data_IF_377077913165
#
_entry.id   IF_377077913165
#
_cell.length_a   1.000
_cell.length_b   1.000
_cell.length_c   1.000
_cell.angle_alpha   90.00
_cell.angle_beta   90.00
_cell.angle_gamma   90.00
#
_symmetry.space_group_name_H-M   'P 1'
#
loop_
_entity.id
_entity.type
_entity.pdbx_description
1 polymer ?
#
# COMPACT_ATOMS: atom_id res chain seq x y z
N UNK A 1 -2.38 4.88 12.07
CA UNK A 1 -1.86 4.17 13.10
C UNK A 1 -0.30 3.96 12.96
N UNK A 2 -0.38 2.65 12.22
CA UNK A 2 0.47 1.71 11.83
C UNK A 2 1.62 2.45 10.95
N UNK A 3 1.16 3.46 10.16
CA UNK A 3 2.54 4.27 9.76
C UNK A 3 3.08 5.18 10.50
N UNK A 4 2.35 6.39 11.79
CA UNK A 4 2.81 6.72 13.15
C UNK A 4 3.93 6.00 13.51
N UNK A 5 3.50 4.75 13.58
CA UNK A 5 4.48 3.59 14.91
C UNK A 5 5.84 3.09 13.65
N UNK A 6 5.37 3.28 12.45
CA UNK A 6 6.94 2.94 11.48
C UNK A 6 6.66 1.32 11.39
N UNK A 7 5.05 0.89 11.62
CA UNK A 7 5.51 -0.39 11.41
C UNK A 7 4.53 -0.83 10.35
N UNK A 8 4.95 -2.09 9.36
CA UNK A 8 4.69 -2.58 8.02
C UNK A 8 2.87 -2.62 7.91
N UNK A 9 2.82 -1.95 6.65
CA UNK A 9 1.04 -2.34 5.94
C UNK A 9 1.21 -3.60 6.00
N UNK A 10 0.18 -4.56 5.82
CA UNK A 10 -0.16 -5.93 5.10
C UNK A 10 -0.97 -6.32 4.53
N UNK A 11 -1.25 -6.97 4.04
CA UNK A 11 -2.35 -7.21 3.44
C UNK A 11 -3.88 -7.29 4.12
N UNK A 12 -3.58 -7.37 5.02
CA UNK A 12 -5.57 -7.48 6.30
C UNK A 12 -5.29 -6.18 6.41
N UNK A 13 -4.22 -5.09 6.77
CA UNK A 13 -4.84 -4.26 6.70
C UNK A 13 -6.04 -3.46 5.87
N UNK A 14 -5.89 -3.87 4.53
CA UNK A 14 -6.40 -3.87 3.50
C UNK A 14 -8.40 -3.83 3.39
N UNK A 15 -8.26 -4.78 4.23
CA UNK A 15 -9.74 -5.51 4.72
C UNK A 15 -10.38 -4.30 5.19
N UNK A 16 -9.62 -3.41 6.16
CA UNK A 16 -10.59 -2.90 6.68
C UNK A 16 -10.95 -1.41 6.20
N UNK A 17 -10.08 -1.09 4.70
CA UNK A 17 -10.04 0.47 4.29
C UNK A 17 -10.85 0.06 2.73
N UNK A 18 -10.74 -0.98 1.96
CA UNK A 18 -11.18 -1.62 1.17
C UNK A 18 -11.59 -2.98 0.92
N UNK A 19 -12.81 -3.74 1.83
CA UNK A 19 -12.57 -4.97 1.27
C UNK A 19 -13.18 -5.89 -0.37
N UNK A 20 -13.41 -4.99 -1.53
CA UNK A 20 -13.64 -5.57 -2.48
C UNK A 20 -12.02 -5.77 -3.17
N UNK A 21 -11.45 -4.47 -2.90
CA UNK A 21 -9.75 -4.34 -3.26
C UNK A 21 -8.96 -5.74 -2.62
N UNK A 22 -9.19 -6.51 -1.38
CA UNK A 22 -8.76 -6.87 -0.37
C UNK A 22 -8.67 -8.01 -1.20
N UNK A 23 -9.94 -8.80 -1.49
CA UNK A 23 -10.68 -9.74 -2.31
C UNK A 23 -10.38 -10.04 -3.50
N UNK A 24 -9.94 -9.08 -4.44
CA UNK A 24 -9.08 -9.15 -5.58
C UNK A 24 -7.73 -9.39 -5.07
N UNK A 25 -6.87 -8.89 -3.95
CA UNK A 25 -5.85 -9.00 -3.81
C UNK A 25 -5.64 -10.74 -3.13
N UNK A 26 -6.00 -10.91 -2.79
CA UNK A 26 -6.74 -12.36 -1.75
C UNK A 26 -6.49 -13.54 -3.37
N UNK A 27 -7.33 -13.29 -3.93
CA UNK A 27 -7.46 -14.04 -4.78
C UNK A 27 -6.00 -14.12 -5.43
N UNK A 28 -6.08 -12.81 -6.22
CA UNK A 28 -4.39 -13.24 -6.91
C UNK A 28 -3.07 -13.94 -5.82
N UNK A 29 -2.91 -13.47 -4.35
CA UNK A 29 -2.10 -14.31 -3.58
C UNK A 29 -2.72 -15.90 -3.86
N UNK A 30 -3.61 -16.34 -3.32
CA UNK A 30 -4.33 -18.01 -3.88
C UNK A 30 -4.41 -18.76 -4.97
N UNK A 31 -4.35 -17.98 -5.84
CA UNK A 31 -4.80 -18.37 -7.23
C UNK A 31 -3.31 -18.31 -8.36
N UNK A 32 -3.46 -18.51 -9.65
CA UNK A 32 -2.22 -17.87 -10.34
C UNK A 32 -2.98 -16.68 -11.19
N UNK A 33 -2.23 -15.88 -11.00
CA UNK A 33 -3.04 -14.42 -12.04
C UNK A 33 -3.09 -14.53 -13.76
N UNK A 34 -1.59 -15.64 -13.86
CA UNK A 34 -1.08 -15.16 -15.14
C UNK A 34 -2.57 -15.32 -16.27
N UNK A 35 -4.01 -15.84 -16.29
CA UNK A 35 -4.66 -15.61 -16.78
C UNK A 35 -5.06 -13.75 -16.53
N UNK A 36 -5.14 -13.70 -16.08
CA UNK A 36 -5.51 -12.15 -15.90
C UNK A 36 -4.64 -11.22 -16.80
N UNK A 37 -3.49 -11.02 -16.98
CA UNK A 37 -2.74 -10.47 -18.27
C UNK A 37 -2.49 -9.49 -17.36
N UNK A 38 -2.46 -9.25 -16.07
CA UNK A 38 -1.74 -8.22 -14.92
C UNK A 38 -0.16 -8.46 -15.13
N UNK A 39 -0.41 -6.37 -15.37
CA UNK A 39 1.30 -6.06 -15.59
C UNK A 39 1.65 -5.58 -13.63
N UNK A 40 3.08 -5.36 -13.73
CA UNK A 40 3.40 -4.17 -12.56
C UNK A 40 2.46 -2.57 -12.54
N UNK A 41 1.25 -2.35 -12.80
CA UNK A 41 0.49 -1.15 -13.55
C UNK A 41 -0.74 -1.12 -12.41
N UNK A 42 -0.86 -0.21 -12.01
CA UNK A 42 -2.23 0.28 -11.54
C UNK A 42 -3.05 1.40 -12.21
N UNK A 43 -4.14 1.56 -12.00
CA UNK A 43 -5.06 2.74 -12.54
C UNK A 43 -4.88 3.08 -11.17
N UNK A 44 -5.03 4.50 -11.43
CA UNK A 44 -4.84 6.32 -10.41
C UNK A 44 -6.37 6.79 -11.01
N UNK A 45 -7.36 6.99 -10.50
CA UNK A 45 -8.10 7.92 -10.82
C UNK A 45 -7.93 9.24 -9.88
N UNK A 46 -7.23 10.56 -10.89
CA UNK A 46 -7.36 11.48 -9.98
C UNK A 46 -8.26 12.50 -11.23
N UNK A 47 -9.09 13.62 -9.97
CA UNK A 47 -9.73 14.22 -10.40
C UNK A 47 -10.83 14.06 -12.15
N UNK A 48 -11.45 12.57 -11.69
CA UNK A 48 -11.92 11.77 -12.85
C UNK A 48 -11.44 11.72 -14.24
N UNK A 49 -9.93 11.96 -13.93
CA UNK A 49 -9.29 11.04 -15.21
C UNK A 49 -8.43 9.60 -14.57
N UNK A 50 -8.52 8.29 -14.95
CA UNK A 50 -7.86 6.85 -15.12
C UNK A 50 -6.27 7.86 -15.89
N UNK A 51 -5.43 7.12 -14.67
CA UNK A 51 -4.06 6.61 -15.50
C UNK A 51 -3.27 5.73 -14.66
N UNK A 52 -2.73 5.04 -15.47
CA UNK A 52 -1.77 3.50 -15.13
C UNK A 52 -0.44 4.31 -14.97
N UNK A 53 -0.31 3.93 -13.97
CA UNK A 53 0.79 4.31 -13.17
C UNK A 53 1.66 2.73 -12.50
N UNK A 54 2.93 3.06 -12.93
CA UNK A 54 3.84 1.60 -12.95
C UNK A 54 4.40 1.15 -11.60
N UNK A 55 4.05 0.03 -11.03
CA UNK A 55 4.53 0.64 -9.34
C UNK A 55 6.52 0.02 -9.18
N UNK A 56 6.41 -0.23 -10.53
CA UNK A 56 8.47 -0.48 -10.84
C UNK A 56 8.70 -0.03 -12.35
N UNK A 57 10.13 0.27 -11.73
CA UNK A 57 10.90 0.30 -13.52
C UNK A 57 10.52 0.04 -14.61
N UNK A 58 9.91 -0.45 -15.43
CA UNK A 58 9.32 -0.61 -16.85
C UNK A 58 8.38 -1.71 -16.13
N UNK A 59 7.39 -1.31 -14.99
CA UNK A 59 6.39 -2.62 -14.50
C UNK A 59 5.46 -2.81 -15.57
N UNK A 60 5.12 -1.61 -16.83
CA UNK A 60 3.81 -2.02 -18.18
C UNK A 60 4.42 -3.39 -18.97
N UNK A 61 5.66 -3.80 -18.56
CA UNK A 61 6.43 -4.70 -19.58
C UNK A 61 6.76 -5.86 -19.06
N UNK A 62 6.34 -6.10 -17.69
CA UNK A 62 6.66 -6.71 -17.12
C UNK A 62 4.68 -7.35 -16.30
N UNK A 63 4.59 -8.90 -16.77
CA UNK A 63 3.81 -9.82 -16.08
C UNK A 63 3.57 -10.01 -15.15
N UNK A 64 2.44 -10.38 -14.41
CA UNK A 64 2.10 -10.69 -13.19
C UNK A 64 2.01 -12.35 -13.12
N UNK A 65 3.15 -13.19 -12.76
CA UNK A 65 2.86 -14.91 -12.98
C UNK A 65 2.85 -15.10 -11.11
N UNK A 66 2.76 -16.40 -10.91
CA UNK A 66 2.50 -17.02 -10.10
C UNK A 66 4.29 -16.84 -9.00
N UNK A 67 4.45 -16.85 -9.83
CA UNK A 67 6.52 -16.19 -9.24
C UNK A 67 6.66 -14.87 -8.24
N UNK A 68 5.71 -14.15 -8.85
CA UNK A 68 6.31 -12.75 -8.48
C UNK A 68 4.99 -12.00 -7.86
N UNK A 69 3.71 -12.62 -7.90
CA UNK A 69 2.52 -12.08 -7.25
C UNK A 69 2.68 -11.48 -6.03
N UNK A 70 3.54 -12.06 -5.17
CA UNK A 70 3.89 -11.79 -3.86
C UNK A 70 4.66 -10.49 -4.15
N UNK A 71 5.54 -10.05 -5.35
CA UNK A 71 6.12 -8.48 -4.87
C UNK A 71 5.06 -7.72 -5.53
N UNK A 72 3.96 -8.00 -6.45
CA UNK A 72 3.09 -7.12 -6.83
C UNK A 72 2.02 -6.95 -5.86
N UNK A 73 1.65 -7.49 -5.09
CA UNK A 73 0.73 -7.23 -3.79
C UNK A 73 1.22 -6.58 -3.05
N UNK A 74 2.71 -6.21 -2.60
CA UNK A 74 3.47 -6.13 -1.97
C UNK A 74 3.55 -4.12 -2.19
N UNK A 75 3.88 -4.06 -2.93
CA UNK A 75 3.98 -3.18 -4.60
C UNK A 75 2.80 -2.19 -4.23
N UNK A 76 1.58 -2.87 -4.64
CA UNK A 76 0.30 -2.49 -4.84
C UNK A 76 0.06 -1.79 -3.40
N UNK A 77 0.37 -2.38 -2.10
CA UNK A 77 -0.49 -2.09 -0.83
C UNK A 77 0.69 -1.13 -0.30
N UNK A 78 1.92 -0.75 -0.78
CA UNK A 78 2.93 0.26 -0.63
C UNK A 78 2.22 1.55 -1.16
N UNK A 79 2.12 1.39 -2.41
CA UNK A 79 1.36 2.46 -3.05
C UNK A 79 -0.50 3.29 -3.03
N UNK A 80 -0.83 2.07 -2.34
CA UNK A 80 -2.53 2.56 -1.72
C UNK A 80 -2.21 3.61 -0.47
N UNK A 81 -1.76 2.64 0.46
CA UNK A 81 -1.49 3.31 1.60
C UNK A 81 -0.59 4.42 2.48
N UNK A 82 1.13 4.24 1.57
CA UNK A 82 1.68 4.89 1.56
C UNK A 82 2.54 6.25 0.90
N UNK A 83 2.39 5.91 -0.56
CA UNK A 83 2.55 6.94 -1.42
C UNK A 83 1.58 8.14 -1.77
N UNK A 84 0.88 7.90 -1.33
CA UNK A 84 -0.53 9.29 -1.53
C UNK A 84 -0.50 9.93 -0.14
N UNK A 85 0.10 9.85 0.92
CA UNK A 85 0.03 10.15 2.39
C UNK A 85 1.54 10.37 2.63
N UNK A 86 2.70 10.20 2.41
CA UNK A 86 3.75 10.01 2.72
C UNK A 86 4.40 11.73 3.19
N UNK A 87 3.48 12.40 1.84
CA UNK A 87 4.06 13.87 2.54
C UNK A 87 3.49 14.46 3.47
N UNK A 88 2.07 14.38 3.75
CA UNK A 88 0.85 14.72 4.47
C UNK A 88 1.39 13.92 5.93
N UNK A 89 1.69 12.90 6.08
CA UNK A 89 2.67 11.96 7.37
C UNK A 89 3.70 12.18 7.47
N UNK A 90 4.56 13.26 6.55
CA UNK A 90 5.63 13.35 7.28
C UNK A 90 5.53 15.03 7.96
N UNK A 91 4.64 15.45 7.61
CA UNK A 91 4.71 17.10 8.19
C UNK A 91 3.83 16.91 9.07
N UNK A 92 3.01 15.98 9.61
CA UNK A 92 1.95 15.84 10.27
C UNK A 92 3.33 15.26 11.61
N UNK A 93 4.01 14.11 11.27
CA UNK A 93 5.30 13.65 12.28
C UNK A 93 6.17 15.17 12.56
N UNK A 94 6.77 15.34 11.80
CA UNK A 94 7.36 16.99 11.93
C UNK A 94 6.80 17.71 13.09
N UNK A 95 5.53 18.19 12.99
CA UNK A 95 4.67 18.72 13.93
C UNK A 95 4.47 18.61 14.92
N UNK A 96 3.93 16.88 14.82
CA UNK A 96 3.44 16.17 16.68
C UNK A 96 5.02 16.35 17.16
N UNK A 97 6.35 15.73 16.96
CA UNK A 97 7.67 15.57 17.24
C UNK A 97 7.93 16.80 18.15
N UNK A 98 7.57 17.97 17.37
CA UNK A 98 8.19 19.20 18.23
C UNK A 98 6.99 19.52 19.92
N UNK A 99 5.93 18.51 19.79
CA UNK A 99 4.98 18.43 20.80
C UNK A 99 5.49 17.20 21.75
N UNK A 100 5.40 16.12 21.44
CA UNK A 100 5.37 14.85 21.87
C UNK A 100 6.93 13.97 21.05
N UNK A 101 7.54 13.98 22.31
CA UNK A 101 9.07 12.78 21.55
C UNK A 101 8.25 11.65 21.07
N UNK A 102 8.67 11.30 19.40
CA UNK A 102 8.25 10.34 18.83
C UNK A 102 8.31 8.95 19.45
N UNK A 103 9.88 8.59 20.09
CA UNK A 103 10.09 7.98 20.60
C UNK A 103 9.41 7.51 22.05
N UNK A 104 8.07 8.40 22.54
CA UNK A 104 7.36 7.62 23.57
C UNK A 104 6.08 6.89 22.73
N UNK A 105 5.89 7.69 21.44
CA UNK A 105 4.54 6.92 20.41
C UNK A 105 4.44 5.52 20.48
N UNK A 106 5.98 4.92 20.48
CA UNK A 106 6.57 3.37 20.22
C UNK A 106 6.36 2.98 21.27
N UNK A 107 5.69 3.34 22.63
CA UNK A 107 5.03 2.34 23.63
C UNK A 107 3.92 1.81 23.44
N UNK A 108 3.14 2.28 22.43
CA UNK A 108 1.82 1.87 22.37
C UNK A 108 1.76 1.38 21.08
N UNK A 109 0.64 0.26 21.34
CA UNK A 109 0.10 -0.44 19.67
C UNK A 109 -0.80 0.38 18.93
N UNK A 110 -1.02 0.41 17.54
CA UNK A 110 -1.63 0.85 16.62
C UNK A 110 -3.40 0.69 17.09
N UNK A 111 -3.79 -0.24 18.20
CA UNK A 111 -4.90 -0.07 18.93
C UNK A 111 -5.35 0.83 20.45
N UNK A 112 -3.90 1.34 20.89
CA UNK A 112 -4.20 1.88 21.54
C UNK A 112 -3.81 3.11 21.56
N UNK A 113 -3.40 3.54 20.81
CA UNK A 113 -3.16 5.36 19.57
C UNK A 113 -4.30 5.46 18.90
#
# INVERSE_FOLDING_TARGET
YKMMLQKPIDLKDMEAVDMEYYNSLLWIKENDPSELMLTFCVDEETFGHTSQRELKPNGADIEVTNDNKDEYIKLVIEWRFVARVKDQMQAFLEGFGQIVPLNMLKIFDENEL
#
